data_IF_751566439004
#
_entry.id   IF_751566439004
#
_cell.length_a   1.000
_cell.length_b   1.000
_cell.length_c   1.000
_cell.angle_alpha   90.00
_cell.angle_beta   90.00
_cell.angle_gamma   90.00
#
_symmetry.space_group_name_H-M   'P 1'
#
loop_
_entity.id
_entity.type
_entity.pdbx_description
1 polymer ?
#
# COMPACT_ATOMS: atom_id res chain seq x y z
N UNK A 1 29.75 1.96 -14.71
CA UNK A 1 29.80 3.06 -13.05
C UNK A 1 28.53 1.93 -12.24
N UNK A 2 29.00 2.10 -11.00
CA UNK A 2 28.57 1.67 -10.32
C UNK A 2 27.45 2.44 -9.59
N UNK A 3 25.99 2.61 -10.02
CA UNK A 3 24.98 3.85 -9.43
C UNK A 3 24.98 3.27 -7.69
N UNK A 4 25.10 4.94 -7.32
CA UNK A 4 25.25 5.14 -5.80
C UNK A 4 23.96 4.61 -5.08
N UNK A 5 23.88 3.35 -4.86
CA UNK A 5 22.26 2.93 -4.32
C UNK A 5 22.29 3.73 -2.43
N UNK A 6 21.36 4.57 -2.51
CA UNK A 6 21.05 5.17 -1.34
C UNK A 6 20.43 4.24 -0.36
N UNK A 7 20.32 4.18 0.93
CA UNK A 7 20.06 3.41 1.80
C UNK A 7 18.71 4.04 2.64
N UNK A 8 17.99 4.46 2.65
CA UNK A 8 17.30 4.91 3.63
C UNK A 8 16.40 4.13 4.75
N UNK A 9 16.66 4.11 5.84
CA UNK A 9 16.26 3.78 6.80
C UNK A 9 14.95 4.22 7.64
N UNK A 10 14.23 3.78 7.87
CA UNK A 10 12.75 4.38 8.83
C UNK A 10 12.38 3.31 9.48
N UNK A 11 12.68 3.68 10.73
CA UNK A 11 11.40 3.46 11.98
C UNK A 11 11.97 4.12 13.23
N UNK A 12 11.31 5.08 13.91
CA UNK A 12 11.75 5.39 15.30
C UNK A 12 10.28 5.67 15.65
N UNK A 13 9.36 5.50 16.27
CA UNK A 13 8.53 6.02 17.43
C UNK A 13 7.39 5.91 16.99
N UNK A 14 5.96 5.47 16.40
CA UNK A 14 4.80 5.85 16.16
C UNK A 14 4.04 5.42 17.91
N UNK A 15 4.94 5.02 18.73
CA UNK A 15 3.78 4.38 20.00
C UNK A 15 2.99 6.00 20.37
N UNK A 16 3.51 7.39 20.13
CA UNK A 16 3.12 8.38 20.53
C UNK A 16 1.41 9.21 19.56
N UNK A 17 1.17 8.34 18.23
CA UNK A 17 0.42 9.38 17.44
C UNK A 17 -0.69 8.01 17.24
N UNK A 18 -0.55 6.64 17.38
CA UNK A 18 -1.84 5.64 17.03
C UNK A 18 -2.48 5.61 18.49
N UNK A 19 -2.28 6.51 19.28
CA UNK A 19 -3.43 6.27 20.46
C UNK A 19 -4.12 7.75 20.50
N UNK A 20 -3.44 8.89 19.76
CA UNK A 20 -4.36 10.40 20.05
C UNK A 20 -5.66 10.45 19.13
N UNK A 21 -6.48 10.82 19.83
CA UNK A 21 -8.08 11.69 19.54
C UNK A 21 -7.53 12.63 18.37
N UNK A 22 -6.24 12.82 17.77
CA UNK A 22 -5.69 13.45 16.45
C UNK A 22 -6.09 13.09 15.65
N UNK A 23 -5.77 11.50 15.39
CA UNK A 23 -6.07 10.95 13.86
C UNK A 23 -7.52 10.92 13.84
N UNK A 24 -8.75 11.09 14.56
CA UNK A 24 -10.09 11.56 14.17
C UNK A 24 -10.17 12.61 14.01
N UNK A 25 -9.45 13.73 14.56
CA UNK A 25 -9.35 15.13 13.94
C UNK A 25 -8.85 15.48 12.50
N UNK A 26 -7.41 14.10 12.23
CA UNK A 26 -7.79 15.06 10.87
C UNK A 26 -8.56 13.79 9.48
N UNK A 27 -9.21 12.75 10.32
CA UNK A 27 -10.70 12.36 9.41
C UNK A 27 -11.66 13.38 9.20
N UNK A 28 -12.19 14.32 10.15
CA UNK A 28 -12.98 15.63 10.30
C UNK A 28 -12.07 16.74 9.47
N UNK A 29 -10.65 16.87 9.25
CA UNK A 29 -10.17 17.68 8.53
C UNK A 29 -9.91 17.98 6.87
N UNK A 30 -10.08 16.48 6.50
CA UNK A 30 -9.93 16.44 4.77
C UNK A 30 -11.62 16.62 3.98
N UNK A 31 -12.02 18.02 4.71
CA UNK A 31 -12.90 18.42 3.30
C UNK A 31 -13.23 18.40 1.94
N UNK A 32 -14.02 17.78 1.47
CA UNK A 32 -15.05 18.35 0.76
C UNK A 32 -16.33 16.84 1.00
N UNK A 33 -15.85 15.81 0.99
CA UNK A 33 -16.96 14.29 0.72
C UNK A 33 -17.26 14.07 2.26
N UNK A 34 -18.61 13.86 2.35
CA UNK A 34 -19.14 12.82 3.49
C UNK A 34 -18.58 11.54 3.34
N UNK A 35 -18.56 10.71 4.28
CA UNK A 35 -17.89 9.46 4.44
C UNK A 35 -18.44 8.74 3.43
N UNK A 36 -17.99 8.07 2.07
CA UNK A 36 -18.02 7.43 1.27
C UNK A 36 -18.91 6.13 1.42
N UNK A 37 -20.58 6.06 1.39
CA UNK A 37 -20.74 5.00 1.53
C UNK A 37 -19.97 3.84 0.84
N UNK A 38 -20.35 2.57 1.39
CA UNK A 38 -20.24 1.66 0.99
C UNK A 38 -20.62 1.54 -0.82
N UNK A 39 -21.74 1.54 -0.77
CA UNK A 39 -22.10 1.41 -2.47
C UNK A 39 -21.41 2.28 -3.67
N UNK A 40 -20.99 3.66 -3.02
CA UNK A 40 -20.09 4.42 -3.60
C UNK A 40 -18.80 3.98 -3.83
N UNK A 41 -18.27 3.34 -2.70
CA UNK A 41 -16.68 2.80 -2.81
C UNK A 41 -17.04 1.59 -3.79
N UNK A 42 -17.87 0.40 -3.94
CA UNK A 42 -18.08 -0.52 -4.40
C UNK A 42 -18.51 -0.26 -6.07
N UNK A 43 -19.33 0.94 -6.22
CA UNK A 43 -19.36 1.24 -7.87
C UNK A 43 -18.17 2.07 -8.18
N UNK A 44 -17.59 2.90 -7.64
CA UNK A 44 -16.10 3.21 -8.39
C UNK A 44 -15.29 2.17 -8.50
N UNK A 45 -14.98 1.28 -7.24
CA UNK A 45 -13.88 0.05 -8.11
C UNK A 45 -14.39 -0.79 -9.17
N UNK A 46 -15.53 -0.77 -9.02
CA UNK A 46 -16.46 -1.40 -10.30
C UNK A 46 -16.12 -0.97 -11.77
N UNK A 47 -15.87 0.61 -11.64
CA UNK A 47 -15.91 1.25 -12.62
C UNK A 47 -14.51 1.32 -13.54
N UNK A 48 -13.34 1.34 -12.26
CA UNK A 48 -11.77 1.03 -12.05
C UNK A 48 -11.87 -0.33 -13.12
N UNK A 49 -12.56 -1.21 -12.22
CA UNK A 49 -12.30 -2.65 -12.77
C UNK A 49 -13.00 -2.84 -14.66
N UNK A 50 -14.15 -2.30 -14.50
CA UNK A 50 -14.72 -2.40 -16.28
C UNK A 50 -13.54 -1.08 -16.54
N UNK A 51 -13.22 -0.12 -16.86
CA UNK A 51 -12.36 0.78 -17.39
C UNK A 51 -11.20 -0.10 -17.57
N UNK A 52 -10.23 -0.27 -16.81
CA UNK A 52 -9.12 -0.81 -17.00
C UNK A 52 -8.72 -2.23 -17.00
N UNK A 53 -9.96 -3.55 -16.57
CA UNK A 53 -9.61 -4.60 -16.97
C UNK A 53 -10.68 -5.19 -18.27
N UNK A 54 -11.96 -4.94 -17.93
CA UNK A 54 -12.72 -5.39 -18.73
C UNK A 54 -13.09 -4.89 -20.13
N UNK A 55 -12.65 -3.15 -20.21
CA UNK A 55 -12.87 -2.87 -22.01
C UNK A 55 -11.56 -3.32 -22.53
N UNK A 56 -10.57 -3.49 -21.36
CA UNK A 56 -9.23 -4.07 -22.13
C UNK A 56 -9.27 -5.40 -22.29
N UNK A 57 -9.84 -6.13 -21.94
CA UNK A 57 -9.87 -7.77 -21.91
C UNK A 57 -8.72 -8.81 -21.25
N UNK A 58 -8.69 -7.45 -20.17
CA UNK A 58 -7.54 -8.43 -19.00
C UNK A 58 -8.02 -9.67 -18.75
N UNK A 59 -7.43 -10.60 -18.59
CA UNK A 59 -7.51 -12.19 -18.50
C UNK A 59 -7.77 -12.29 -16.84
N UNK A 60 -7.25 -11.51 -16.04
CA UNK A 60 -8.01 -11.49 -14.61
C UNK A 60 -9.27 -10.60 -14.63
N UNK A 61 -10.03 -10.08 -15.57
CA UNK A 61 -11.11 -9.17 -15.30
C UNK A 61 -12.56 -10.15 -14.58
N UNK A 62 -12.52 -11.58 -14.58
CA UNK A 62 -13.38 -12.21 -14.04
C UNK A 62 -13.10 -12.19 -13.01
N UNK A 63 -11.67 -12.51 -12.25
CA UNK A 63 -11.51 -12.80 -10.70
C UNK A 63 -11.35 -11.79 -9.99
N UNK A 64 -11.11 -10.33 -10.95
CA UNK A 64 -10.74 -9.26 -10.58
C UNK A 64 -12.59 -8.75 -9.79
N UNK A 65 -13.58 -9.07 -11.03
CA UNK A 65 -15.38 -8.83 -10.53
C UNK A 65 -15.86 -9.74 -9.49
N UNK A 66 -14.71 -11.32 -9.29
CA UNK A 66 -15.51 -12.24 -8.65
C UNK A 66 -15.65 -11.75 -7.07
N UNK A 67 -13.78 -11.38 -7.14
CA UNK A 67 -13.40 -10.75 -5.57
C UNK A 67 -14.14 -9.32 -5.22
N UNK A 68 -14.45 -8.60 -5.73
CA UNK A 68 -15.44 -7.74 -5.57
C UNK A 68 -16.88 -7.61 -5.23
N UNK A 69 -16.98 -9.30 -6.22
CA UNK A 69 -18.84 -9.25 -5.60
C UNK A 69 -18.50 -10.10 -4.06
N UNK A 70 -17.33 -11.03 -3.74
CA UNK A 70 -17.63 -11.90 -2.63
C UNK A 70 -16.90 -10.77 -1.28
N UNK A 71 -16.33 -9.74 -1.68
CA UNK A 71 -16.36 -8.95 -0.83
C UNK A 71 -17.58 -7.82 -0.39
N UNK A 72 -18.53 -7.88 -1.28
CA UNK A 72 -19.70 -7.63 -1.16
C UNK A 72 -20.84 -8.57 -0.28
N UNK A 73 -20.88 -9.82 -0.76
CA UNK A 73 -22.07 -10.55 -0.14
C UNK A 73 -21.37 -11.46 0.80
N UNK A 74 -20.29 -11.91 0.69
CA UNK A 74 -19.67 -12.45 2.03
C UNK A 74 -19.76 -11.76 4.07
N UNK A 75 -20.66 -12.35 4.11
CA UNK A 75 -20.95 -11.72 5.74
C UNK A 75 -20.15 -11.59 6.90
N UNK A 76 -19.05 -12.79 5.98
CA UNK A 76 -18.08 -13.00 7.25
C UNK A 76 -16.93 -12.11 7.28
N UNK A 77 -16.03 -12.49 8.58
CA UNK A 77 -14.84 -11.34 8.85
C UNK A 77 -13.72 -11.42 7.80
N UNK A 78 -13.96 -12.39 6.43
CA UNK A 78 -12.85 -12.52 5.32
C UNK A 78 -13.37 -11.52 4.27
N UNK A 79 -14.35 -11.12 4.45
CA UNK A 79 -14.32 -10.11 3.20
C UNK A 79 -13.73 -9.10 2.52
N UNK A 80 -13.11 -8.28 3.58
CA UNK A 80 -11.50 -7.45 3.43
C UNK A 80 -10.32 -8.23 2.62
N UNK A 81 -10.54 -9.77 2.87
CA UNK A 81 -8.81 -10.22 2.31
C UNK A 81 -9.15 -10.97 0.91
N UNK A 82 -10.85 -10.71 0.64
CA UNK A 82 -11.06 -10.43 -1.17
C UNK A 82 -10.95 -9.08 -1.67
N UNK A 83 -11.14 -8.39 -0.64
CA UNK A 83 -10.49 -7.08 -1.24
C UNK A 83 -9.33 -6.57 -1.18
N UNK A 84 -8.31 -7.04 -0.34
CA UNK A 84 -7.06 -7.34 -0.22
C UNK A 84 -6.46 -8.02 -1.68
N UNK A 85 -6.64 -9.18 -1.84
CA UNK A 85 -6.12 -10.28 -2.79
C UNK A 85 -7.07 -9.39 -4.17
N UNK A 86 -7.67 -8.47 -4.23
CA UNK A 86 -7.80 -7.89 -5.70
C UNK A 86 -6.86 -6.33 -5.40
N UNK A 87 -6.47 -5.91 -4.64
CA UNK A 87 -5.58 -4.87 -4.66
C UNK A 87 -3.77 -5.66 -5.01
N UNK A 88 -3.46 -7.01 -4.74
CA UNK A 88 -3.01 -7.98 -4.95
C UNK A 88 -2.82 -8.30 -6.29
N UNK A 89 -3.52 -8.13 -7.12
CA UNK A 89 -3.87 -8.60 -9.09
C UNK A 89 -2.80 -7.62 -9.48
N UNK A 90 -1.53 -8.19 -10.66
CA UNK A 90 -0.41 -7.80 -11.17
C UNK A 90 -1.52 -7.01 -12.71
N UNK A 91 -2.42 -5.91 -12.26
CA UNK A 91 -2.96 -5.52 -13.30
C UNK A 91 -2.72 -4.01 -13.20
N UNK A 92 -3.38 -3.33 -14.59
CA UNK A 92 -3.63 -2.02 -14.04
C UNK A 92 -4.26 -0.73 -13.48
N UNK A 93 -5.47 -2.06 -12.77
CA UNK A 93 -6.32 -1.72 -11.54
C UNK A 93 -5.22 -0.96 -10.72
N UNK A 94 -4.00 -1.42 -10.20
CA UNK A 94 -3.61 -0.78 -9.12
C UNK A 94 -2.88 0.75 -9.65
N UNK A 95 -2.53 0.79 -10.63
CA UNK A 95 -1.81 1.97 -11.25
C UNK A 95 -2.74 3.26 -11.35
N UNK A 96 -4.11 2.54 -11.86
CA UNK A 96 -5.29 3.54 -11.61
C UNK A 96 -5.90 3.89 -10.36
N UNK A 97 -5.43 3.09 -9.65
CA UNK A 97 -5.73 3.91 -7.54
C UNK A 97 -4.44 4.34 -7.27
N UNK A 98 -3.35 4.19 -7.88
CA UNK A 98 -2.42 5.36 -7.36
C UNK A 98 -2.41 6.60 -8.11
N UNK A 99 -2.85 6.72 -9.51
CA UNK A 99 -3.28 7.73 -9.81
C UNK A 99 -4.31 8.73 -9.64
N UNK A 100 -5.70 8.06 -9.23
CA UNK A 100 -6.55 8.40 -8.43
C UNK A 100 -7.04 7.82 -7.23
N UNK A 101 -5.69 8.87 -6.04
CA UNK A 101 -6.03 8.03 -4.88
C UNK A 101 -7.57 8.34 -4.39
N UNK A 102 -8.37 7.55 -4.36
CA UNK A 102 -9.37 7.50 -3.99
C UNK A 102 -9.52 7.75 -2.45
N UNK A 103 -10.82 8.52 -1.87
CA UNK A 103 -10.82 8.10 -0.41
C UNK A 103 -11.38 6.53 0.00
N UNK A 104 -10.78 5.80 -0.65
CA UNK A 104 -11.13 4.41 -0.65
C UNK A 104 -10.04 3.81 0.99
N UNK A 105 -8.87 4.92 1.22
CA UNK A 105 -7.80 4.31 2.22
C UNK A 105 -8.24 4.35 3.48
N UNK A 106 -8.83 5.57 3.85
CA UNK A 106 -9.67 5.74 5.25
C UNK A 106 -10.92 4.33 5.42
N UNK A 107 -11.65 3.69 4.55
CA UNK A 107 -12.47 2.86 4.62
C UNK A 107 -11.64 1.33 4.73
N UNK A 108 -10.42 1.46 3.86
CA UNK A 108 -9.51 -0.02 3.76
C UNK A 108 -8.79 0.17 4.96
N UNK A 109 -8.38 0.86 5.60
CA UNK A 109 -7.78 1.20 7.05
C UNK A 109 -8.61 1.01 7.87
N UNK A 110 -10.02 1.39 7.76
CA UNK A 110 -10.66 1.08 9.34
C UNK A 110 -11.14 -0.48 9.01
N UNK A 111 -10.89 -1.02 7.96
CA UNK A 111 -11.59 -2.26 7.78
C UNK A 111 -9.66 -3.55 7.69
N UNK A 112 -9.02 -3.17 7.73
CA UNK A 112 -7.54 -3.61 8.04
C UNK A 112 -7.56 -3.78 9.40
N UNK A 113 -7.89 -3.09 10.28
CA UNK A 113 -8.00 -2.84 11.77
C UNK A 113 -8.38 -4.11 12.14
N UNK A 114 -9.36 -4.76 11.46
CA UNK A 114 -10.14 -6.49 11.76
C UNK A 114 -8.78 -7.49 11.63
N UNK A 115 -7.59 -7.43 10.80
CA UNK A 115 -6.43 -8.26 10.64
C UNK A 115 -5.67 -7.72 11.23
N UNK A 116 -6.41 -8.02 12.93
CA UNK A 116 -5.13 -7.63 13.92
C UNK A 116 -3.85 -8.42 13.68
N UNK A 117 -4.69 -10.24 13.18
CA UNK A 117 -3.39 -11.13 13.68
C UNK A 117 -2.74 -11.64 12.57
N UNK A 118 -2.44 -10.03 11.71
CA UNK A 118 -1.54 -10.35 10.61
C UNK A 118 -0.59 -9.31 10.83
N UNK A 119 -0.72 -8.37 11.59
CA UNK A 119 -0.17 -6.96 11.67
C UNK A 119 1.35 -7.79 11.77
N UNK A 120 2.01 -6.77 11.03
CA UNK A 120 3.66 -7.21 11.20
C UNK A 120 4.28 -6.18 11.79
N UNK A 121 5.77 -7.20 11.81
CA UNK A 121 6.55 -6.80 12.86
C UNK A 121 8.20 -7.48 12.20
N UNK A 122 8.83 -6.60 12.45
CA UNK A 122 10.36 -7.30 11.81
C UNK A 122 10.50 -6.38 10.76
N UNK A 123 11.65 -6.40 9.70
CA UNK A 123 12.35 -5.18 8.76
C UNK A 123 11.44 -5.99 8.03
N UNK A 124 11.08 -4.57 6.77
CA UNK A 124 10.84 -4.67 5.69
C UNK A 124 11.40 -3.79 4.44
N UNK A 125 11.44 -4.11 3.02
CA UNK A 125 12.19 -3.27 2.22
C UNK A 125 11.22 -3.02 1.09
N UNK A 126 11.83 -1.99 0.44
CA UNK A 126 10.94 -1.43 -0.88
C UNK A 126 12.08 -0.68 -1.76
N UNK A 127 12.17 -1.06 -2.77
CA UNK A 127 13.26 -0.34 -4.34
C UNK A 127 12.09 0.88 -4.72
N UNK A 128 12.92 1.71 -4.89
CA UNK A 128 11.91 2.73 -5.57
C UNK A 128 12.98 3.36 -6.70
N UNK A 129 12.71 3.97 -7.41
CA UNK A 129 13.72 5.43 -8.55
C UNK A 129 13.32 6.53 -7.83
N UNK A 130 14.10 7.05 -7.81
CA UNK A 130 13.35 8.57 -7.12
C UNK A 130 14.05 9.97 -7.54
N UNK A 131 14.06 10.90 -7.70
CA UNK A 131 14.57 12.15 -7.60
C UNK A 131 15.29 12.96 -6.71
N UNK A 132 16.22 13.32 -6.76
CA UNK A 132 17.62 14.04 -5.80
C UNK A 132 16.80 15.05 -4.59
N UNK A 133 15.49 15.76 -5.29
CA UNK A 133 14.47 16.57 -4.59
C UNK A 133 13.43 15.79 -3.36
N UNK A 134 13.29 14.54 -3.96
CA UNK A 134 12.52 13.66 -3.19
C UNK A 134 13.14 12.86 -1.62
N UNK A 135 14.53 12.58 -2.45
CA UNK A 135 15.19 11.87 -1.37
C UNK A 135 15.45 13.12 -0.31
N UNK A 136 15.96 14.22 -1.10
CA UNK A 136 16.25 15.89 -0.11
C UNK A 136 15.10 15.38 1.08
N UNK A 137 13.69 15.23 0.93
CA UNK A 137 12.48 15.33 1.20
C UNK A 137 12.71 14.08 2.41
N UNK A 138 13.24 13.28 2.22
CA UNK A 138 12.91 11.64 2.89
C UNK A 138 14.00 12.28 4.23
N UNK A 139 15.28 12.23 3.39
CA UNK A 139 16.75 12.60 4.28
C UNK A 139 16.22 13.40 5.85
N UNK A 140 15.96 14.67 5.17
CA UNK A 140 15.04 16.00 6.30
C UNK A 140 14.43 15.23 7.13
N UNK A 141 13.34 14.54 7.08
CA UNK A 141 12.45 13.78 7.76
C UNK A 141 13.19 12.91 8.45
N UNK A 142 14.13 12.30 8.18
CA UNK A 142 15.33 11.70 8.96
C UNK A 142 15.91 12.27 10.51
N UNK A 143 16.21 13.50 9.47
CA UNK A 143 16.92 14.19 11.00
C UNK A 143 15.85 15.21 11.10
N UNK A 144 15.23 15.17 11.30
CA UNK A 144 14.03 16.17 11.99
C UNK A 144 12.70 15.69 13.04
N UNK A 145 13.53 15.32 14.06
CA UNK A 145 12.62 14.18 15.15
C UNK A 145 10.91 15.09 14.98
N UNK A 146 10.38 13.95 15.56
CA UNK A 146 8.92 13.97 15.15
C UNK A 146 8.05 14.57 14.18
N UNK A 147 9.35 14.62 12.92
CA UNK A 147 8.57 14.45 11.71
C UNK A 147 7.49 13.20 11.22
N UNK A 148 6.81 13.30 10.18
CA UNK A 148 6.28 12.48 9.95
C UNK A 148 6.20 12.19 8.38
N UNK A 149 6.78 11.34 7.26
CA UNK A 149 6.47 11.33 6.20
C UNK A 149 4.99 10.31 6.13
N UNK A 150 3.66 11.16 5.24
CA UNK A 150 2.44 10.91 5.00
C UNK A 150 2.20 9.92 3.09
N UNK A 151 2.48 8.68 2.85
CA UNK A 151 2.08 8.38 1.46
C UNK A 151 0.68 8.18 1.62
N UNK A 152 0.19 8.72 0.00
CA UNK A 152 -1.31 8.63 0.14
C UNK A 152 -1.54 7.22 -0.28
N UNK A 153 -1.00 6.42 -0.59
CA UNK A 153 -1.14 4.90 -1.20
C UNK A 153 -1.10 3.83 -0.53
N UNK A 154 -0.76 2.78 -0.40
CA UNK A 154 -0.38 1.73 -0.27
C UNK A 154 1.11 1.15 -0.89
N UNK A 155 1.66 0.72 -0.11
CA UNK A 155 3.57 0.69 -0.76
C UNK A 155 3.17 -0.89 0.05
N UNK A 156 3.86 -1.98 -1.15
CA UNK A 156 3.98 -3.53 -1.52
C UNK A 156 5.50 -2.99 -0.82
N UNK A 157 5.77 -3.94 -0.25
CA UNK A 157 7.33 -4.13 0.63
C UNK A 157 7.32 -5.67 0.95
N UNK A 158 8.59 -5.83 0.22
CA UNK A 158 9.19 -7.32 0.49
C UNK A 158 9.97 -7.37 1.93
N UNK A 159 9.69 -8.98 2.18
CA UNK A 159 10.71 -9.41 3.86
C UNK A 159 12.19 -9.71 3.00
N UNK A 160 12.11 -9.78 2.20
CA UNK A 160 13.59 -9.70 1.18
C UNK A 160 14.13 -8.84 0.85
N UNK A 161 15.29 -8.66 0.71
CA UNK A 161 16.28 -7.44 0.85
C UNK A 161 16.28 -7.60 -0.77
N UNK A 162 17.06 -8.70 -1.18
CA UNK A 162 17.51 -9.26 -2.49
C UNK A 162 16.29 -9.06 -3.20
N UNK A 163 15.02 -9.09 -3.16
CA UNK A 163 13.73 -9.05 -3.55
C UNK A 163 13.28 -7.59 -3.87
N UNK A 164 13.68 -7.17 -2.96
CA UNK A 164 13.35 -5.16 -2.82
C UNK A 164 14.14 -4.51 -3.92
N UNK A 165 15.52 -5.26 -3.68
CA UNK A 165 16.66 -4.50 -4.72
C UNK A 165 16.71 -4.26 -5.92
N UNK A 166 15.83 -5.44 -7.21
CA UNK A 166 15.30 -5.99 -7.84
C UNK A 166 14.40 -4.77 -8.49
N UNK A 167 13.08 -4.48 -7.56
CA UNK A 167 12.48 -3.67 -7.59
C UNK A 167 13.00 -1.82 -7.92
N UNK A 168 14.28 -1.56 -7.23
CA UNK A 168 14.92 -0.47 -7.98
C UNK A 168 15.58 -0.50 -9.31
N UNK A 169 16.00 -1.47 -9.35
CA UNK A 169 16.47 -1.87 -10.65
C UNK A 169 15.16 -1.70 -11.74
N UNK A 170 14.27 -2.51 -11.46
CA UNK A 170 13.19 -3.10 -12.95
C UNK A 170 12.50 -1.47 -12.88
N UNK A 171 12.13 -0.69 -12.10
CA UNK A 171 11.60 0.26 -12.57
C UNK A 171 12.03 1.48 -13.33
N UNK A 172 11.06 1.04 -14.34
CA UNK A 172 10.89 2.16 -16.01
C UNK A 172 11.49 2.98 -15.77
N UNK A 173 12.01 3.46 -16.75
CA UNK A 173 13.04 4.84 -16.94
C UNK A 173 11.62 5.09 -17.52
N UNK A 174 11.30 6.24 -17.13
CA UNK A 174 9.98 7.70 -17.45
C UNK A 174 10.98 8.65 -17.32
N UNK A 175 11.18 9.05 -18.60
CA UNK A 175 11.59 10.11 -19.17
C UNK A 175 13.43 10.32 -18.90
N UNK A 176 13.76 10.57 -20.06
CA UNK A 176 15.33 10.71 -20.10
C UNK A 176 15.97 12.04 -19.75
N UNK A 177 15.36 12.96 -19.13
CA UNK A 177 15.26 14.39 -18.59
C UNK A 177 15.62 14.32 -16.56
N UNK A 178 15.61 13.42 -16.26
CA UNK A 178 15.89 13.45 -14.77
C UNK A 178 16.70 12.46 -14.24
N UNK A 179 17.71 12.57 -13.87
CA UNK A 179 18.34 11.45 -13.02
C UNK A 179 17.46 11.16 -11.70
N UNK A 180 17.41 9.83 -11.87
CA UNK A 180 16.72 9.06 -10.34
C UNK A 180 17.52 7.86 -10.00
N UNK A 181 17.63 8.18 -8.44
CA UNK A 181 18.77 7.22 -8.38
C UNK A 181 17.78 5.72 -8.19
N UNK A 182 18.59 4.90 -7.55
CA UNK A 182 17.93 3.84 -7.02
C UNK A 182 17.98 3.84 -5.40
N UNK A 183 16.96 3.76 -4.79
CA UNK A 183 16.82 4.28 -3.29
C UNK A 183 15.64 2.79 -2.48
N UNK A 184 16.55 2.31 -1.49
CA UNK A 184 16.27 0.94 -0.89
C UNK A 184 15.42 2.14 0.26
N UNK A 185 13.94 1.53 0.55
CA UNK A 185 13.84 1.84 2.08
C UNK A 185 13.64 0.16 2.95
N UNK A 186 14.49 1.09 4.02
CA UNK A 186 14.52 -0.12 5.29
C UNK A 186 13.76 0.17 6.18
N UNK A 187 12.29 -0.25 5.97
CA UNK A 187 11.41 -0.13 7.03
C UNK A 187 11.57 -1.54 8.68
N UNK A 188 11.30 -0.67 9.96
CA UNK A 188 11.57 -1.51 11.28
C UNK A 188 10.40 -1.33 11.79
N UNK A 189 9.81 -2.38 12.10
CA UNK A 189 8.37 -2.63 12.89
C UNK A 189 9.26 -3.33 14.09
N UNK A 190 9.40 -2.62 15.05
CA UNK A 190 10.01 -3.32 16.37
C UNK A 190 8.78 -4.03 17.54
N UNK A 191 7.83 -3.89 16.66
CA UNK A 191 6.59 -4.67 17.39
C UNK A 191 5.18 -4.89 16.59
N UNK A 192 4.29 -5.74 16.91
CA UNK A 192 3.08 -5.59 15.73
C UNK A 192 2.63 -4.30 15.26
N UNK A 193 3.06 -3.28 14.14
CA UNK A 193 2.20 -2.54 13.74
C UNK A 193 0.99 -2.44 12.76
N UNK A 194 -0.18 -1.87 13.43
CA UNK A 194 -1.83 -2.02 12.68
C UNK A 194 -1.91 -1.10 11.63
N UNK A 195 -0.55 -0.51 10.79
CA UNK A 195 -0.56 0.39 9.80
C UNK A 195 0.60 -0.82 8.51
N UNK A 196 1.13 -1.96 8.80
CA UNK A 196 1.61 -3.00 8.33
C UNK A 196 0.89 -4.49 7.89
N UNK A 197 0.48 -4.95 7.09
CA UNK A 197 -0.57 -6.12 7.17
C UNK A 197 0.84 -7.01 6.02
N UNK A 198 0.96 -8.64 6.96
CA UNK A 198 1.92 -9.62 6.24
C UNK A 198 0.69 -10.43 5.49
N UNK A 199 1.04 -10.13 4.23
CA UNK A 199 0.17 -10.83 3.01
C UNK A 199 0.76 -12.09 2.84
N UNK A 200 2.30 -12.70 3.28
CA UNK A 200 2.18 -14.14 2.94
C UNK A 200 1.12 -15.26 3.83
N UNK A 201 1.80 -15.97 3.46
CA UNK A 201 1.20 -17.04 3.75
C UNK A 201 1.96 -17.65 5.79
N UNK A 202 1.08 -16.98 6.81
CA UNK A 202 2.00 -17.57 8.22
C UNK A 202 1.91 -18.76 8.83
N UNK A 203 0.85 -19.35 8.42
CA UNK A 203 0.73 -20.88 8.79
C UNK A 203 -0.36 -21.24 8.21
N UNK A 204 -1.06 -22.81 8.44
CA UNK A 204 -2.32 -23.69 7.59
C UNK A 204 -3.26 -23.21 8.02
N UNK A 205 -3.32 -22.28 9.08
CA UNK A 205 -4.16 -21.60 9.63
C UNK A 205 -4.64 -19.93 8.72
N UNK A 206 -3.12 -19.71 8.75
CA UNK A 206 -3.74 -18.52 7.79
C UNK A 206 -2.75 -18.47 6.74
N UNK A 207 -3.78 -18.39 5.35
CA UNK A 207 -2.82 -18.59 3.96
C UNK A 207 -2.73 -17.14 3.71
N UNK A 208 -2.45 -17.56 2.56
CA UNK A 208 -2.24 -16.45 1.88
C UNK A 208 -2.83 -15.15 1.15
N UNK A 209 -2.78 -14.34 1.76
CA UNK A 209 -3.84 -13.10 1.31
C UNK A 209 -3.62 -12.48 -0.18
N UNK A 210 -2.33 -12.51 -0.57
CA UNK A 210 -1.56 -12.12 -1.41
C UNK A 210 -2.15 -13.18 -2.42
N UNK A 211 -2.40 -13.01 -4.07
CA UNK A 211 -2.93 -13.76 -5.00
C UNK A 211 -1.17 -14.52 -5.65
N UNK A 212 0.36 -13.20 -4.86
CA UNK A 212 1.55 -14.23 -5.31
C UNK A 212 1.96 -14.62 -4.03
N UNK A 213 2.69 -15.76 -4.18
CA UNK A 213 3.60 -15.78 -2.83
C UNK A 213 4.63 -16.03 -3.08
#
# INVERSE_FOLDING_TARGET
>A
KAEKQLEIGYATTSITMCQSKLGRFIADKLNDNAPMSLNTIVNRLQDIIDRELTANKDPESSKANELLYKFLTEDSNEHIKHLIRLYTLETDFYRSLRQNPMPLALPLYIKLQTLQDRYFKGLSYRGAKMADDEIGTYEWAVHNRGSLLKTKHFSSTSQSRSIAEEFADAAIEISDNIQKNRVLFIFNFPVQCDQAINLCRISDAQSCLSEFE
#
